data_IF_403677797806
#
_entry.id   IF_403677797806
#
_cell.length_a   1.000
_cell.length_b   1.000
_cell.length_c   1.000
_cell.angle_alpha   90.00
_cell.angle_beta   90.00
_cell.angle_gamma   90.00
#
_symmetry.space_group_name_H-M   'P 1'
#
loop_
_entity.id
_entity.type
_entity.pdbx_description
1 polymer ?
2 polymer ?
3 water ?
#
loop_
_entity_poly.entity_id
_entity_poly.type
_entity_poly.pdbx_seq_one_letter_code
_entity_poly.pdbx_strand_id
1 'polydeoxyribonucleotide' '(DC)(DC)(DT)(DA)(DT)(DA)(DT)(DA)(DG)(DG)' ?
#
# COMPACT_ATOMS: atom_id res chain seq x y z
N UNK C 1 -14.37 0.64 -6.18
CA UNK C 1 -12.97 0.31 -6.63
C UNK C 1 -12.16 -0.46 -5.56
N UNK C 2 -10.92 -0.80 -5.84
CA UNK C 2 -10.16 -1.57 -4.85
C UNK C 2 -9.66 -0.73 -3.66
N UNK C 3 -9.76 -1.30 -2.47
CA UNK C 3 -9.30 -0.57 -1.28
C UNK C 3 -8.39 -1.38 -0.41
N UNK C 4 -7.58 -0.66 0.34
CA UNK C 4 -6.68 -1.31 1.25
C UNK C 4 -6.98 -0.79 2.63
N UNK C 5 -7.23 -1.72 3.55
CA UNK C 5 -7.52 -1.44 4.97
C UNK C 5 -6.19 -1.60 5.70
N UNK C 6 -5.74 -0.56 6.39
CA UNK C 6 -4.49 -0.63 7.16
C UNK C 6 -4.65 0.11 8.48
N UNK C 7 -3.70 -0.13 9.36
CA UNK C 7 -3.69 0.52 10.64
C UNK C 7 -2.93 1.80 10.67
N UNK C 8 -3.49 2.68 11.46
CA UNK C 8 -2.80 3.89 11.55
C UNK C 8 -3.13 4.55 12.88
N UNK C 9 -2.09 4.67 13.69
CA UNK C 9 -2.20 5.26 15.02
C UNK C 9 -3.33 4.54 15.77
N UNK C 10 -3.30 3.21 15.73
CA UNK C 10 -4.28 2.42 16.47
C UNK C 10 -5.66 2.23 15.88
N UNK C 11 -5.91 2.82 14.73
CA UNK C 11 -7.21 2.66 14.10
C UNK C 11 -7.20 2.17 12.67
N UNK C 12 -8.24 1.42 12.27
CA UNK C 12 -8.31 0.97 10.86
C UNK C 12 -8.65 2.12 9.94
N UNK C 13 -7.89 2.26 8.87
CA UNK C 13 -8.09 3.31 7.92
C UNK C 13 -8.21 2.56 6.54
N UNK C 14 -8.82 3.19 5.54
CA UNK C 14 -8.97 2.60 4.21
C UNK C 14 -8.48 3.61 3.19
N UNK C 15 -7.90 3.14 2.08
CA UNK C 15 -7.54 4.09 1.03
C UNK C 15 -7.66 3.36 -0.30
N UNK C 16 -8.12 4.11 -1.31
CA UNK C 16 -8.25 3.62 -2.68
C UNK C 16 -6.84 3.38 -3.24
N UNK C 17 -6.68 2.23 -3.91
CA UNK C 17 -5.40 1.85 -4.50
C UNK C 17 -4.95 2.86 -5.54
N UNK C 18 -5.89 3.59 -6.12
CA UNK C 18 -5.54 4.57 -7.12
C UNK C 18 -4.80 5.74 -6.49
N UNK C 19 -4.87 5.87 -5.18
CA UNK C 19 -4.19 7.00 -4.56
C UNK C 19 -2.78 6.65 -4.10
N UNK C 20 -2.42 5.38 -4.19
CA UNK C 20 -1.08 4.91 -3.78
C UNK C 20 0.03 5.47 -4.70
N UNK C 21 1.11 5.99 -4.13
CA UNK C 21 2.17 6.53 -4.92
C UNK C 21 3.30 5.52 -5.12
N UNK C 22 3.74 4.87 -4.02
CA UNK C 22 4.87 3.91 -4.03
C UNK C 22 4.56 2.82 -3.00
N UNK C 23 4.91 1.57 -3.33
CA UNK C 23 4.69 0.36 -2.51
C UNK C 23 6.05 -0.38 -2.49
N UNK C 24 6.45 -0.99 -1.37
CA UNK C 24 7.72 -1.72 -1.33
C UNK C 24 7.53 -2.69 -0.21
N UNK C 25 8.40 -3.69 -0.18
CA UNK C 25 8.35 -4.76 0.80
C UNK C 25 9.43 -4.63 1.90
N UNK C 26 9.10 -5.06 3.10
CA UNK C 26 10.01 -5.08 4.21
C UNK C 26 9.72 -6.44 4.84
N UNK C 27 10.31 -7.47 4.23
CA UNK C 27 10.05 -8.80 4.74
C UNK C 27 8.61 -9.08 4.42
N UNK C 28 7.83 -9.53 5.40
CA UNK C 28 6.44 -9.84 5.13
C UNK C 28 5.55 -8.57 5.18
N UNK C 29 6.13 -7.43 5.56
CA UNK C 29 5.33 -6.16 5.61
C UNK C 29 5.37 -5.47 4.28
N UNK C 30 4.22 -5.01 3.81
CA UNK C 30 4.16 -4.27 2.56
C UNK C 30 3.77 -2.83 2.96
N UNK C 31 4.68 -1.88 2.75
CA UNK C 31 4.51 -0.50 3.09
C UNK C 31 4.24 0.28 1.86
N UNK C 32 3.64 1.47 2.04
CA UNK C 32 3.34 2.29 0.89
C UNK C 32 3.02 3.73 1.30
N UNK C 33 3.05 4.62 0.32
CA UNK C 33 2.68 6.00 0.55
C UNK C 33 1.49 6.27 -0.36
N UNK C 34 0.70 7.28 -0.02
CA UNK C 34 -0.44 7.56 -0.89
C UNK C 34 -0.72 9.03 -0.93
N UNK C 35 -1.46 9.48 -1.91
CA UNK C 35 -1.77 10.90 -1.94
C UNK C 35 -2.89 11.04 -0.94
N UNK C 36 -2.69 11.80 0.12
CA UNK C 36 -3.75 11.91 1.14
C UNK C 36 -4.32 13.32 1.13
N UNK C 37 -5.22 13.56 0.18
CA UNK C 37 -5.90 14.85 0.10
C UNK C 37 -4.89 16.00 -0.13
N UNK C 38 -3.87 15.76 -0.94
CA UNK C 38 -2.90 16.81 -1.23
C UNK C 38 -1.57 16.70 -0.50
N UNK C 39 -1.52 15.84 0.51
CA UNK C 39 -0.30 15.63 1.28
C UNK C 39 -0.01 14.14 1.29
N UNK C 40 1.18 13.75 1.69
CA UNK C 40 1.51 12.33 1.68
C UNK C 40 1.12 11.55 2.93
N UNK C 41 0.32 10.51 2.74
CA UNK C 41 -0.03 9.63 3.83
C UNK C 41 0.78 8.32 3.70
N UNK C 42 0.89 7.58 4.80
CA UNK C 42 1.64 6.31 4.77
C UNK C 42 0.78 5.20 5.37
N UNK C 43 1.13 3.97 5.03
CA UNK C 43 0.41 2.83 5.60
C UNK C 43 1.19 1.58 5.29
N UNK C 44 0.76 0.47 5.83
CA UNK C 44 1.41 -0.81 5.58
C UNK C 44 0.44 -1.85 5.94
N UNK C 45 0.64 -3.01 5.37
CA UNK C 45 -0.19 -4.15 5.68
C UNK C 45 0.61 -5.42 5.65
N UNK C 46 0.08 -6.45 6.27
CA UNK C 46 0.76 -7.74 6.19
C UNK C 46 0.60 -8.23 4.74
N UNK C 47 1.59 -8.97 4.26
CA UNK C 47 1.52 -9.46 2.91
C UNK C 47 0.24 -10.33 2.75
N UNK C 48 -0.10 -11.13 3.75
CA UNK C 48 -1.28 -11.95 3.56
C UNK C 48 -2.52 -11.11 3.38
N UNK C 49 -2.57 -9.96 4.04
CA UNK C 49 -3.74 -9.11 3.91
C UNK C 49 -3.76 -8.12 2.76
N UNK C 50 -2.69 -8.03 2.00
CA UNK C 50 -2.65 -7.09 0.89
C UNK C 50 -3.63 -7.50 -0.26
N UNK C 51 -4.34 -6.55 -0.85
CA UNK C 51 -5.23 -6.99 -1.94
C UNK C 51 -4.40 -7.17 -3.21
N UNK C 52 -4.90 -7.98 -4.13
CA UNK C 52 -4.15 -8.30 -5.35
C UNK C 52 -3.59 -7.13 -6.04
N UNK C 53 -4.42 -6.12 -6.25
CA UNK C 53 -3.96 -4.94 -6.91
C UNK C 53 -2.72 -4.35 -6.23
N UNK C 54 -2.66 -4.42 -4.91
CA UNK C 54 -1.50 -3.81 -4.28
C UNK C 54 -0.30 -4.69 -4.52
N UNK C 55 -0.50 -6.01 -4.43
CA UNK C 55 0.64 -6.93 -4.69
C UNK C 55 1.16 -6.79 -6.14
N UNK C 56 0.27 -6.42 -7.08
CA UNK C 56 0.67 -6.23 -8.49
C UNK C 56 1.45 -4.96 -8.60
N UNK C 57 1.05 -3.92 -7.88
CA UNK C 57 1.80 -2.70 -7.97
C UNK C 57 3.17 -2.96 -7.36
N UNK C 58 3.22 -3.91 -6.42
CA UNK C 58 4.47 -4.23 -5.71
C UNK C 58 5.40 -4.91 -6.70
N UNK C 59 4.93 -6.02 -7.24
CA UNK C 59 5.71 -6.79 -8.22
C UNK C 59 6.17 -5.86 -9.35
N UNK C 60 5.29 -4.97 -9.77
CA UNK C 60 5.64 -4.07 -10.84
C UNK C 60 6.48 -2.90 -10.36
N UNK C 61 6.71 -2.85 -9.04
CA UNK C 61 7.53 -1.81 -8.46
C UNK C 61 8.95 -2.30 -8.49
N UNK C 62 9.18 -3.47 -7.91
CA UNK C 62 10.52 -4.04 -7.87
C UNK C 62 10.76 -5.09 -8.95
N UNK C 63 9.82 -6.01 -9.15
CA UNK C 63 9.98 -7.02 -10.22
C UNK C 63 9.81 -6.33 -11.59
N UNK C 64 9.93 -5.00 -11.60
CA UNK C 64 9.79 -4.18 -12.80
C UNK C 64 10.64 -2.91 -12.70
N UNK C 65 11.80 -3.09 -12.07
CA UNK C 65 12.80 -2.04 -11.88
C UNK C 65 14.00 -2.87 -11.38
N UNK C 66 14.30 -3.87 -12.21
CA UNK C 66 15.38 -4.83 -12.00
C UNK C 66 16.64 -4.42 -12.78
#
# INVERSE_FOLDING_TARGET
MVKVKFKYKGEEKEVDTSKIKKVWRVGKMVSFTYDDNGKTGRGAVSEKDAPKELLDMLARAEREKK
#
